data_IF_730568560276
#
_entry.id   IF_730568560276
#
_cell.length_a   1.000
_cell.length_b   1.000
_cell.length_c   1.000
_cell.angle_alpha   90.00
_cell.angle_beta   90.00
_cell.angle_gamma   90.00
#
_symmetry.space_group_name_H-M   'P 1'
#
loop_
_entity.id
_entity.type
_entity.pdbx_description
1 polymer ?
#
# COMPACT_ATOMS: atom_id res chain seq x y z
N UNK A 1 3.09 -12.82 25.91
CA UNK A 1 2.72 -12.17 26.14
C UNK A 1 3.73 -10.72 26.10
N UNK A 2 4.28 -10.31 25.41
CA UNK A 2 5.06 -8.59 25.96
C UNK A 2 4.41 -7.74 25.54
N UNK A 3 3.78 -6.98 26.69
CA UNK A 3 3.23 -5.86 26.52
C UNK A 3 4.71 -4.88 26.36
N UNK A 4 3.87 -4.50 25.57
CA UNK A 4 4.74 -3.15 24.58
C UNK A 4 4.29 -1.74 25.36
N UNK A 5 4.83 -1.07 26.03
CA UNK A 5 4.84 -0.43 27.04
C UNK A 5 3.84 0.75 26.33
N UNK A 6 2.23 1.11 26.74
CA UNK A 6 1.95 2.02 25.77
C UNK A 6 2.48 3.14 25.69
N UNK A 7 3.32 4.33 26.91
CA UNK A 7 3.91 5.22 26.33
C UNK A 7 4.89 4.95 26.00
N UNK A 8 5.78 4.00 25.20
CA UNK A 8 6.90 4.17 24.15
C UNK A 8 5.80 3.78 22.43
N UNK A 9 4.91 3.34 22.69
CA UNK A 9 3.57 3.09 21.30
C UNK A 9 3.41 4.86 21.06
N UNK A 10 2.95 5.38 21.97
CA UNK A 10 2.12 6.63 22.09
C UNK A 10 3.96 7.51 21.27
N UNK A 11 4.52 7.51 22.48
CA UNK A 11 5.61 8.25 22.36
C UNK A 11 6.14 8.09 20.00
N UNK A 12 6.15 6.62 20.18
CA UNK A 12 6.48 6.42 18.34
C UNK A 12 5.32 6.81 17.54
N UNK A 13 4.50 6.86 17.95
CA UNK A 13 3.10 7.58 17.38
C UNK A 13 2.71 8.98 16.97
N UNK A 14 3.44 9.30 18.04
CA UNK A 14 3.73 11.07 17.94
C UNK A 14 4.82 11.88 17.27
N UNK A 15 5.84 10.87 17.37
CA UNK A 15 7.49 10.99 16.41
C UNK A 15 6.90 10.52 14.83
N UNK A 16 6.51 9.70 14.54
CA UNK A 16 6.18 8.88 13.09
C UNK A 16 5.13 9.11 12.30
N UNK A 17 3.85 9.35 13.27
CA UNK A 17 2.87 9.72 12.66
C UNK A 17 1.72 8.30 13.08
N UNK A 18 0.29 8.41 12.87
CA UNK A 18 -0.54 7.33 13.02
C UNK A 18 -0.50 6.40 12.00
N UNK A 19 -0.17 5.27 12.08
CA UNK A 19 0.35 3.88 11.79
C UNK A 19 1.69 3.29 11.77
N UNK A 20 2.91 4.63 12.64
CA UNK A 20 4.35 3.77 12.53
C UNK A 20 4.42 2.48 13.47
N UNK A 21 4.68 1.70 12.50
CA UNK A 21 5.39 0.55 12.96
C UNK A 21 4.43 -0.84 13.76
N UNK A 22 2.89 -0.06 13.38
CA UNK A 22 1.29 -1.12 13.51
C UNK A 22 1.84 -2.13 13.39
N UNK A 23 1.44 -3.56 14.26
CA UNK A 23 1.01 -4.95 13.33
C UNK A 23 -0.82 -4.89 12.85
N UNK A 24 -0.92 -4.87 11.79
CA UNK A 24 -2.34 -4.85 10.97
C UNK A 24 -2.20 -6.79 11.07
N UNK A 25 -3.97 -6.90 11.30
CA UNK A 25 -4.03 -8.42 11.12
C UNK A 25 -4.29 -8.33 9.24
N UNK A 26 -4.70 -7.71 8.63
CA UNK A 26 -4.69 -7.82 7.18
C UNK A 26 -4.55 -6.15 6.41
N UNK A 27 -3.55 -6.88 5.13
CA UNK A 27 -3.60 -5.80 4.61
C UNK A 27 -4.60 -5.79 2.84
N UNK A 28 -5.51 -5.49 1.87
CA UNK A 28 -6.17 -5.41 1.00
C UNK A 28 -5.97 -4.21 0.13
N UNK A 29 -6.11 -3.99 -1.25
CA UNK A 29 -6.39 -3.19 -2.15
C UNK A 29 -7.71 -3.72 -3.02
N UNK A 30 -8.32 -3.19 -2.80
CA UNK A 30 -10.09 -2.83 -3.29
C UNK A 30 -10.37 -1.28 -3.92
N UNK A 31 -11.24 -1.86 -4.85
CA UNK A 31 -11.92 -0.82 -5.74
C UNK A 31 -13.21 -0.57 -5.05
N UNK A 32 -13.77 -1.45 -4.11
CA UNK A 32 -15.12 -1.25 -3.98
C UNK A 32 -15.17 -0.73 -2.27
N UNK A 33 -16.13 0.03 -2.25
CA UNK A 33 -16.55 0.41 -0.45
C UNK A 33 -16.97 -0.81 0.30
N UNK A 34 -17.86 -1.95 0.04
CA UNK A 34 -18.39 -2.48 0.32
C UNK A 34 -18.05 -3.68 0.95
N UNK A 35 -17.22 -3.52 1.96
CA UNK A 35 -16.59 -3.81 2.95
C UNK A 35 -17.56 -3.61 4.68
N UNK A 36 -18.11 -4.72 4.96
CA UNK A 36 -19.40 -4.80 6.21
C UNK A 36 -18.87 -4.12 7.30
N UNK A 37 -19.24 -2.64 7.87
CA UNK A 37 -18.80 -1.91 8.43
C UNK A 37 -18.52 -0.08 8.34
N UNK A 38 -18.38 0.50 9.16
CA UNK A 38 -18.02 1.63 8.77
C UNK A 38 -16.38 2.19 8.82
N UNK A 39 -15.55 1.72 7.66
CA UNK A 39 -13.98 2.53 7.82
C UNK A 39 -13.76 3.24 8.51
N UNK A 40 -12.91 3.39 9.74
CA UNK A 40 -12.07 5.14 9.83
C UNK A 40 -11.44 4.77 8.77
N UNK A 41 -12.05 6.45 7.95
CA UNK A 41 -11.17 6.81 6.84
C UNK A 41 -10.11 7.60 7.44
N UNK A 42 -8.62 7.26 7.05
CA UNK A 42 -6.97 7.84 7.58
C UNK A 42 -7.04 8.78 6.15
N UNK A 43 -7.10 10.40 6.86
CA UNK A 43 -7.01 11.78 6.07
C UNK A 43 -5.59 11.55 5.97
N UNK A 44 -4.55 12.35 4.68
CA UNK A 44 -3.45 13.28 5.19
C UNK A 44 -3.84 14.27 5.65
N UNK A 45 -3.20 14.69 6.97
CA UNK A 45 -2.72 15.71 7.28
C UNK A 45 -2.47 17.14 6.58
N UNK A 46 -2.56 18.07 5.94
CA UNK A 46 -2.18 18.51 5.08
C UNK A 46 -0.85 19.47 5.51
N UNK A 47 -0.13 19.19 6.68
CA UNK A 47 0.95 19.64 7.47
C UNK A 47 2.15 18.60 7.40
N UNK A 48 1.47 17.68 7.04
CA UNK A 48 2.44 16.21 7.17
C UNK A 48 2.92 15.83 5.54
N UNK A 49 2.36 16.46 4.52
CA UNK A 49 3.02 15.27 3.30
C UNK A 49 3.53 17.00 2.37
N UNK A 50 4.17 17.54 3.26
CA UNK A 50 5.35 18.07 2.62
C UNK A 50 7.14 17.38 2.90
N UNK A 51 7.03 16.47 2.17
CA UNK A 51 8.73 15.96 2.19
C UNK A 51 9.38 16.09 0.97
N UNK A 52 10.77 16.58 0.81
CA UNK A 52 11.54 16.43 -0.32
C UNK A 52 11.37 15.52 -1.35
N UNK A 53 10.98 15.34 -2.42
CA UNK A 53 11.25 14.44 -3.48
C UNK A 53 12.46 14.19 -3.62
N UNK A 54 12.97 12.97 -4.24
CA UNK A 54 14.41 12.65 -4.98
C UNK A 54 14.66 14.08 -5.99
N UNK A 55 15.67 14.43 -6.03
CA UNK A 55 16.23 15.15 -7.39
C UNK A 55 15.80 14.52 -8.61
N UNK A 56 15.71 13.38 -8.79
CA UNK A 56 15.04 12.38 -9.86
C UNK A 56 13.96 12.47 -10.33
N UNK A 57 13.33 12.18 -9.10
CA UNK A 57 12.03 12.29 -9.03
C UNK A 57 11.50 13.69 -9.81
N UNK A 58 12.16 14.76 -8.91
CA UNK A 58 11.67 16.65 -9.10
C UNK A 58 12.18 16.38 -10.92
N UNK A 59 12.97 16.09 -11.28
CA UNK A 59 13.53 16.10 -12.30
C UNK A 59 12.25 15.28 -13.38
N UNK A 60 11.90 14.23 -13.16
CA UNK A 60 10.87 13.71 -14.05
C UNK A 60 9.91 14.69 -14.27
N UNK A 61 9.38 15.11 -12.78
CA UNK A 61 8.28 16.58 -13.19
C UNK A 61 8.27 17.25 -14.05
N UNK A 62 9.77 17.71 -13.75
CA UNK A 62 9.98 19.27 -14.14
C UNK A 62 9.67 18.78 -15.76
N UNK A 63 10.29 17.79 -16.07
CA UNK A 63 10.46 17.23 -17.75
C UNK A 63 8.89 16.94 -18.57
N UNK A 64 8.12 16.76 -17.54
CA UNK A 64 6.77 16.42 -18.52
C UNK A 64 6.35 15.07 -17.97
N UNK A 65 5.80 14.65 -16.96
CA UNK A 65 5.50 13.42 -17.34
C UNK A 65 4.48 13.09 -18.27
N UNK A 66 4.51 12.59 -19.10
CA UNK A 66 4.13 12.34 -20.73
C UNK A 66 3.53 11.34 -20.45
N UNK A 67 4.00 10.40 -19.15
CA UNK A 67 2.89 9.21 -19.34
C UNK A 67 2.50 9.34 -17.53
N UNK A 68 1.36 8.68 -17.87
CA UNK A 68 0.86 8.38 -16.12
C UNK A 68 1.27 7.30 -15.46
N UNK A 69 1.70 7.16 -14.13
CA UNK A 69 2.33 5.75 -13.57
C UNK A 69 0.81 5.79 -12.97
N UNK A 70 0.55 4.54 -12.78
CA UNK A 70 -0.88 3.94 -12.32
C UNK A 70 0.02 3.43 -11.04
N UNK A 71 -0.93 3.79 -10.30
CA UNK A 71 -0.44 3.04 -8.49
C UNK A 71 -0.49 1.66 -8.33
N UNK A 72 -1.28 1.01 -9.27
CA UNK A 72 -1.37 -0.64 -9.22
C UNK A 72 -1.10 -1.01 -10.71
N UNK A 73 -1.08 -2.45 -11.11
CA UNK A 73 -0.37 -2.88 -12.10
C UNK A 73 -1.56 -3.09 -13.06
N UNK A 74 -3.02 -3.24 -12.44
CA UNK A 74 -3.97 -3.06 -13.10
C UNK A 74 -4.72 -1.67 -13.72
N UNK A 75 -4.43 -1.37 -14.80
CA UNK A 75 -5.36 0.11 -15.46
C UNK A 75 -6.63 0.44 -15.70
N UNK A 76 -7.11 -1.01 -15.81
CA UNK A 76 -8.37 -0.99 -16.41
C UNK A 76 -9.76 -0.54 -15.38
N UNK A 77 -9.11 -0.25 -14.08
CA UNK A 77 -9.84 0.79 -12.84
C UNK A 77 -9.28 2.10 -12.98
N UNK A 78 -9.95 3.33 -13.96
CA UNK A 78 -10.08 4.39 -13.55
C UNK A 78 -10.70 5.06 -12.30
N UNK A 79 -11.33 4.32 -11.36
CA UNK A 79 -11.54 5.01 -10.36
C UNK A 79 -10.62 4.84 -8.88
N UNK A 80 -10.69 5.91 -7.83
CA UNK A 80 -10.07 5.77 -6.48
C UNK A 80 -9.68 4.41 -6.08
N UNK A 81 -8.70 4.12 -5.66
CA UNK A 81 -8.00 2.81 -4.94
C UNK A 81 -7.88 3.01 -3.49
N UNK A 82 -8.86 1.84 -2.66
CA UNK A 82 -8.83 2.03 -1.31
C UNK A 82 -7.84 1.08 -1.09
N UNK A 83 -7.04 1.43 -0.08
CA UNK A 83 -6.20 0.73 0.97
C UNK A 83 -6.67 0.27 2.21
N UNK A 84 -7.01 -1.00 2.13
CA UNK A 84 -8.07 -1.51 3.85
C UNK A 84 -6.99 -1.96 4.70
N UNK A 85 -7.05 -1.58 5.58
CA UNK A 85 -6.38 -2.22 6.49
C UNK A 85 -7.12 -3.04 7.62
N UNK A 86 -7.17 -3.90 8.07
CA UNK A 86 -7.88 -4.28 9.32
C UNK A 86 -6.59 -4.84 10.86
N UNK A 87 -7.20 -4.21 12.17
CA UNK A 87 -6.92 -4.45 13.13
C UNK A 87 -8.05 -5.42 13.63
N UNK A 88 -7.43 -6.49 14.47
CA UNK A 88 -8.00 -7.08 14.84
C UNK A 88 -8.14 -6.55 17.09
N UNK A 89 -9.23 -5.99 17.17
CA UNK A 89 -9.23 -5.20 18.75
C UNK A 89 -10.23 -5.90 19.88
N UNK A 90 -9.86 -6.87 20.78
CA UNK A 90 -11.13 -7.46 21.24
C UNK A 90 -12.46 -8.09 20.82
N UNK A 91 -11.33 -8.97 20.11
CA UNK A 91 -12.43 -10.10 19.27
C UNK A 91 -13.26 -8.98 18.41
N UNK A 92 -13.36 -7.90 18.18
CA UNK A 92 -13.82 -6.97 16.65
C UNK A 92 -12.95 -6.58 16.12
N UNK A 93 -13.42 -6.45 14.79
CA UNK A 93 -12.24 -6.35 13.22
C UNK A 93 -12.76 -4.52 13.42
N UNK A 94 -11.76 -3.53 13.30
CA UNK A 94 -11.34 -2.40 13.12
C UNK A 94 -11.03 -1.97 11.67
N UNK A 95 -11.29 -1.95 11.50
CA UNK A 95 -11.36 -1.15 9.69
C UNK A 95 -10.53 -0.08 9.09
N UNK A 96 -9.77 0.16 8.85
CA UNK A 96 -9.44 1.19 8.14
C UNK A 96 -9.08 1.73 6.78
N UNK A 97 -8.88 2.69 6.46
CA UNK A 97 -9.33 2.98 4.76
C UNK A 97 -8.18 4.23 4.24
N UNK A 98 -7.59 3.88 3.64
CA UNK A 98 -6.59 4.76 2.79
C UNK A 98 -7.01 5.30 1.39
N UNK A 99 -7.20 6.31 1.02
CA UNK A 99 -7.83 6.47 0.16
C UNK A 99 -6.62 6.90 -0.59
N UNK A 100 -6.53 6.32 -2.30
CA UNK A 100 -4.68 7.16 -2.91
C UNK A 100 -5.44 7.21 -4.31
N UNK A 101 -4.78 8.23 -5.04
CA UNK A 101 -4.69 7.95 -6.72
C UNK A 101 -4.59 6.82 -6.93
N UNK A 102 -4.93 6.55 -7.92
CA UNK A 102 -5.42 5.32 -8.70
C UNK A 102 -4.15 5.59 -9.78
N UNK A 103 -4.21 6.82 -10.32
CA UNK A 103 -3.03 7.63 -11.24
C UNK A 103 -2.93 8.77 -10.79
N UNK A 104 -1.23 8.63 -11.28
CA UNK A 104 -0.49 9.61 -10.24
C UNK A 104 -0.52 10.65 -11.59
N UNK A 105 -1.19 11.88 -11.32
CA UNK A 105 -1.15 13.10 -13.00
C UNK A 105 -0.46 13.90 -12.21
N UNK A 106 -0.16 14.31 -10.99
CA UNK A 106 0.43 15.62 -9.96
C UNK A 106 1.60 15.39 -9.57
N UNK A 107 2.62 16.53 -9.06
CA UNK A 107 3.34 16.09 -7.36
C UNK A 107 2.66 16.38 -6.27
N UNK A 108 1.21 17.03 -6.47
CA UNK A 108 0.58 16.35 -4.97
C UNK A 108 0.35 15.17 -4.85
N UNK A 109 -0.40 14.60 -5.81
CA UNK A 109 -0.15 12.86 -5.75
C UNK A 109 0.62 11.89 -5.57
N UNK A 110 2.19 12.03 -5.78
CA UNK A 110 3.17 11.41 -6.03
C UNK A 110 3.44 11.86 -4.15
N UNK A 111 3.31 13.14 -3.82
CA UNK A 111 3.77 13.26 -2.41
C UNK A 111 2.52 12.28 -1.31
N UNK A 112 1.21 12.23 -1.48
CA UNK A 112 0.38 11.29 -0.94
C UNK A 112 0.74 10.22 -1.25
N UNK A 113 0.61 9.62 -2.47
CA UNK A 113 1.11 8.08 -2.21
C UNK A 113 2.42 7.67 -1.50
N UNK A 114 3.80 8.97 -1.56
CA UNK A 114 4.51 8.66 -0.83
C UNK A 114 5.00 8.51 0.33
N UNK A 115 4.12 9.58 1.25
CA UNK A 115 3.30 9.55 2.50
C UNK A 115 3.20 8.05 2.87
N UNK A 116 1.80 7.78 2.53
CA UNK A 116 1.52 6.56 2.82
C UNK A 116 1.99 4.99 2.10
N UNK A 117 2.88 4.87 0.94
CA UNK A 117 3.36 3.43 1.24
C UNK A 117 4.66 3.67 2.02
N UNK A 118 5.42 4.68 2.52
CA UNK A 118 5.86 5.13 3.43
C UNK A 118 5.85 4.24 5.03
N UNK A 119 4.55 5.10 4.98
CA UNK A 119 4.21 4.29 6.26
C UNK A 119 3.48 3.05 6.52
N UNK A 120 2.98 2.65 5.21
CA UNK A 120 2.50 1.12 4.85
C UNK A 120 3.68 -0.26 5.36
N UNK A 121 5.27 0.23 4.50
CA UNK A 121 6.46 -0.14 4.45
C UNK A 121 6.88 -0.77 5.87
N UNK A 122 6.73 0.31 6.51
CA UNK A 122 7.03 0.30 8.34
C UNK A 122 6.19 -0.27 8.78
N UNK A 123 4.50 -0.61 8.78
CA UNK A 123 4.01 -1.89 9.41
C UNK A 123 4.23 -3.11 8.72
N UNK A 124 3.81 -4.04 9.98
CA UNK A 124 3.91 -5.24 9.56
C UNK A 124 2.10 -6.10 9.59
N UNK A 125 2.31 -7.28 8.86
CA UNK A 125 1.13 -7.88 8.68
C UNK A 125 0.86 -8.98 8.64
N UNK A 126 0.06 -9.64 9.43
CA UNK A 126 -0.30 -10.74 9.26
C UNK A 126 -0.38 -11.49 8.13
N UNK A 127 -1.46 -11.02 7.21
CA UNK A 127 -2.14 -11.21 6.35
C UNK A 127 -2.20 -10.55 5.10
N UNK A 128 -2.05 -10.87 3.78
CA UNK A 128 -2.13 -10.09 3.03
C UNK A 128 -2.80 -10.20 1.71
N UNK A 129 -4.12 -9.85 1.58
CA UNK A 129 -4.86 -10.40 0.41
C UNK A 129 -4.69 -9.29 -0.49
N UNK A 130 -4.07 -9.64 -1.73
CA UNK A 130 -4.47 -8.50 -3.21
C UNK A 130 -5.34 -9.81 -4.35
N UNK A 131 -6.31 -9.31 -4.28
CA UNK A 131 -7.19 -9.54 -5.55
C UNK A 131 -6.84 -8.34 -6.75
N UNK A 132 -6.50 -8.80 -7.78
CA UNK A 132 -6.37 -8.34 -9.04
C UNK A 132 -5.73 -6.56 -8.88
N UNK A 133 -5.20 -6.18 -7.54
CA UNK A 133 -4.32 -4.65 -7.26
C UNK A 133 -3.13 -5.56 -6.84
N UNK A 134 -2.30 -5.24 -7.58
CA UNK A 134 -0.89 -5.12 -6.38
C UNK A 134 0.09 -3.95 -6.75
N UNK A 135 0.40 -2.67 -6.01
CA UNK A 135 1.45 -1.86 -6.10
C UNK A 135 1.88 -2.17 -7.16
N UNK A 136 2.42 -1.36 -8.04
CA UNK A 136 3.31 -1.06 -9.45
C UNK A 136 4.81 -0.88 -8.75
N UNK A 137 5.42 -2.01 -8.84
CA UNK A 137 6.90 -2.03 -8.20
C UNK A 137 7.91 -0.98 -9.08
N UNK A 138 7.30 -0.31 -10.61
CA UNK A 138 8.25 0.39 -10.91
C UNK A 138 8.31 1.94 -10.41
N UNK A 139 6.78 2.37 -9.76
CA UNK A 139 6.76 3.30 -8.67
C UNK A 139 7.23 3.21 -7.66
N UNK A 140 7.14 2.17 -6.97
CA UNK A 140 8.04 1.85 -6.09
C UNK A 140 9.00 2.00 -5.60
N UNK A 141 10.06 1.81 -6.85
CA UNK A 141 11.16 1.95 -7.27
C UNK A 141 11.19 2.67 -7.35
N UNK A 142 10.91 3.80 -8.14
CA UNK A 142 10.80 5.35 -8.06
C UNK A 142 11.00 6.02 -7.10
N UNK A 143 9.85 5.78 -6.28
CA UNK A 143 9.63 6.28 -4.96
C UNK A 143 10.58 6.18 -3.67
N UNK A 144 11.60 4.88 -3.85
CA UNK A 144 12.16 4.57 -2.66
C UNK A 144 13.39 4.05 -3.51
N UNK A 145 13.79 4.08 -4.25
CA UNK A 145 15.03 3.45 -4.91
C UNK A 145 14.85 2.36 -4.84
N UNK A 146 16.43 1.53 -3.92
CA UNK A 146 16.16 0.24 -3.89
C UNK A 146 15.65 -0.21 -1.90
N UNK A 147 14.99 -1.52 -2.33
CA UNK A 147 15.27 -1.88 -0.76
C UNK A 147 13.69 -1.73 -0.03
N UNK A 148 13.27 -1.33 -0.50
CA UNK A 148 11.74 -1.29 0.50
C UNK A 148 10.67 -2.09 -0.01
N UNK A 149 10.51 -3.18 1.26
CA UNK A 149 9.53 -4.32 1.32
C UNK A 149 8.38 -4.29 2.33
N UNK A 150 7.33 -4.77 1.96
CA UNK A 150 6.38 -5.43 2.71
C UNK A 150 6.45 -6.53 3.52
N UNK A 151 6.44 -6.38 4.67
CA UNK A 151 6.27 -7.31 5.61
C UNK A 151 4.88 -7.87 5.94
N UNK A 152 4.84 -9.03 5.52
CA UNK A 152 3.74 -9.72 5.25
C UNK A 152 3.49 -11.19 5.43
N UNK A 153 3.68 -11.61 6.50
CA UNK A 153 3.36 -13.10 7.03
C UNK A 153 2.52 -13.60 6.09
N UNK A 154 1.29 -13.84 5.60
CA UNK A 154 0.85 -14.74 4.96
C UNK A 154 0.38 -13.96 3.95
N UNK A 155 1.18 -13.73 2.70
CA UNK A 155 0.59 -13.51 1.38
C UNK A 155 -0.17 -14.60 0.37
N UNK A 156 -1.76 -13.82 0.36
CA UNK A 156 -2.38 -14.38 -0.89
C UNK A 156 -2.59 -13.30 -1.83
N UNK A 157 -2.11 -13.99 -3.45
CA UNK A 157 -2.12 -12.75 -4.77
C UNK A 157 -3.14 -13.95 -5.77
N UNK A 158 -4.57 -12.97 -6.41
CA UNK A 158 -4.86 -13.55 -7.20
C UNK A 158 -4.36 -13.03 -8.80
N UNK A 159 -4.11 -13.71 -9.09
CA UNK A 159 -3.16 -12.96 -11.23
C UNK A 159 -4.54 -13.79 -12.01
N UNK A 160 -4.92 -12.84 -12.57
CA UNK A 160 -5.30 -12.90 -14.02
C UNK A 160 -4.12 -12.72 -15.50
N UNK A 161 -4.01 -11.62 -15.06
CA UNK A 161 -2.97 -10.95 -16.38
C UNK A 161 -1.64 -10.33 -15.66
N UNK A 162 -0.20 -10.66 -16.78
CA UNK A 162 1.07 -9.90 -16.25
C UNK A 162 1.76 -10.98 -15.13
N UNK A 163 1.53 -11.88 -15.36
CA UNK A 163 2.73 -12.36 -14.51
C UNK A 163 3.94 -12.18 -14.27
N UNK A 164 4.60 -11.61 -15.12
CA UNK A 164 5.84 -11.10 -15.22
C UNK A 164 6.25 -9.99 -14.06
N UNK A 165 5.73 -8.76 -13.94
CA UNK A 165 5.33 -7.53 -13.34
C UNK A 165 5.20 -8.28 -12.07
N UNK A 166 4.04 -8.78 -12.27
CA UNK A 166 3.76 -9.75 -10.62
C UNK A 166 4.86 -10.36 -9.38
N UNK A 167 5.73 -10.93 -10.28
CA UNK A 167 6.74 -11.84 -9.72
C UNK A 167 7.44 -10.72 -9.79
N UNK A 168 7.92 -10.04 -10.35
CA UNK A 168 8.79 -8.63 -10.45
C UNK A 168 8.36 -7.75 -8.86
N UNK A 169 7.57 -7.55 -8.38
CA UNK A 169 6.37 -6.94 -7.13
C UNK A 169 7.21 -7.80 -5.58
N UNK A 170 6.39 -9.75 -5.93
CA UNK A 170 6.52 -10.36 -5.26
C UNK A 170 8.36 -10.17 -4.79
N UNK A 171 9.00 -10.66 -5.57
CA UNK A 171 10.79 -10.67 -5.54
C UNK A 171 11.55 -9.70 -4.65
N UNK A 172 11.24 -8.48 -5.04
CA UNK A 172 11.52 -7.22 -4.84
C UNK A 172 10.51 -6.54 -3.94
N UNK A 173 9.34 -6.49 -3.59
CA UNK A 173 8.62 -5.86 -2.74
C UNK A 173 8.14 -6.69 -1.43
N UNK A 174 8.45 -7.73 -1.98
CA UNK A 174 7.73 -8.72 -0.30
C UNK A 174 8.09 -9.48 0.54
N UNK A 175 8.31 -9.44 1.62
CA UNK A 175 8.80 -10.46 2.55
C UNK A 175 7.78 -11.01 3.20
N UNK A 176 7.75 -12.88 3.24
CA UNK A 176 6.77 -13.15 3.84
C UNK A 176 7.39 -14.93 4.23
N UNK A 177 6.48 -14.97 5.30
CA UNK A 177 7.03 -16.74 5.46
C UNK A 177 6.29 -17.58 4.86
N UNK A 178 4.94 -17.46 4.35
CA UNK A 178 3.80 -17.97 2.90
C UNK A 178 3.36 -17.59 1.85
N UNK A 179 3.44 -17.65 1.00
CA UNK A 179 3.10 -16.88 -0.68
C UNK A 179 2.13 -18.28 -1.17
N UNK A 180 0.98 -17.60 -0.89
CA UNK A 180 0.39 -18.87 -1.98
C UNK A 180 -0.83 -18.20 -3.31
N UNK A 181 -0.44 -18.31 -4.88
CA UNK A 181 -0.52 -17.88 -5.66
C UNK A 181 -1.70 -18.25 -6.14
N UNK A 182 -2.82 -17.86 -6.57
CA UNK A 182 -3.87 -18.55 -7.35
C UNK A 182 -3.86 -17.76 -8.53
N UNK A 183 -4.17 -18.65 -9.68
CA UNK A 183 -4.03 -18.38 -11.30
C UNK A 183 -5.65 -17.99 -11.11
N UNK A 184 -5.94 -17.32 -11.76
CA UNK A 184 -7.39 -17.50 -12.58
C UNK A 184 -7.45 -17.83 -13.56
N UNK A 185 -8.39 -19.07 -13.97
CA UNK A 185 -8.56 -19.21 -15.74
C UNK A 185 -9.89 -18.01 -16.02
N UNK A 186 -9.12 -16.85 -16.83
CA UNK A 186 -10.36 -16.40 -17.44
C UNK A 186 -10.27 -17.79 -18.82
N UNK A 187 -11.61 -18.49 -18.95
CA UNK A 187 -12.21 -19.01 -20.08
C UNK A 187 -12.49 -18.33 -20.99
N UNK A 188 -11.56 -17.92 -21.88
CA UNK A 188 -12.25 -17.50 -23.14
C UNK A 188 -13.03 -18.23 -24.10
N UNK A 189 -13.91 -17.96 -23.98
CA UNK A 189 -15.59 -18.58 -24.73
C UNK A 189 -15.72 -17.61 -26.00
#
# INVERSE_FOLDING_TARGET
>A
MKQTNLHFRDFINNFEGELAREEFYEIDIDVDLMRGGSPKLIKPESKNVDFPLSEELEKKFKNGFKQTIPLCLDEQFSHLSYIFLTKDYNDEACYYQLQLPTIIKSKNDIKIVYFYLNKLIKCSFKRGMFQEFIFNPELIQLLFGNAKQFHIQKCKIYIDDDIGKIFGFILNNLVGEKLRINFFWRMIF
#
